data_IF_832102564371
#
_entry.id   IF_832102564371
#
_cell.length_a   1.000
_cell.length_b   1.000
_cell.length_c   1.000
_cell.angle_alpha   90.00
_cell.angle_beta   90.00
_cell.angle_gamma   90.00
#
_symmetry.space_group_name_H-M   'P 1'
#
loop_
_entity.id
_entity.type
_entity.pdbx_description
1 polymer ?
#
# COMPACT_ATOMS: atom_id res chain seq x y z
N UNK A 1 14.29 4.67 1.20
CA UNK A 1 15.26 5.41 2.54
C UNK A 1 14.72 5.95 3.51
N UNK A 2 13.07 6.81 3.51
CA UNK A 2 12.54 7.57 4.60
C UNK A 2 12.30 6.67 5.31
N UNK A 3 12.24 5.04 5.25
CA UNK A 3 11.54 4.18 6.34
C UNK A 3 13.02 3.64 7.33
N UNK A 4 13.80 3.74 6.60
CA UNK A 4 15.16 3.30 7.05
C UNK A 4 15.52 4.96 7.89
N UNK A 5 15.44 5.82 7.72
CA UNK A 5 15.76 7.03 8.73
C UNK A 5 14.89 6.98 10.11
N UNK A 6 13.54 6.60 9.47
CA UNK A 6 12.26 6.37 10.50
C UNK A 6 12.61 5.30 11.72
N UNK A 7 13.18 4.07 11.51
CA UNK A 7 13.45 2.77 12.03
C UNK A 7 14.84 3.58 12.84
N UNK A 8 16.13 4.21 12.00
CA UNK A 8 17.23 4.29 12.91
C UNK A 8 17.06 5.10 13.88
N UNK A 9 15.97 6.88 14.10
CA UNK A 9 15.48 7.86 14.78
C UNK A 9 14.76 7.16 15.60
N UNK A 10 13.90 6.16 15.46
CA UNK A 10 12.70 5.29 16.75
C UNK A 10 13.66 4.66 17.39
N UNK A 11 14.80 4.31 17.06
CA UNK A 11 16.08 3.40 18.04
C UNK A 11 16.79 4.22 18.68
N UNK A 12 17.15 5.11 18.13
CA UNK A 12 18.00 6.47 19.19
C UNK A 12 16.82 6.95 19.71
N UNK A 13 15.89 7.32 19.58
CA UNK A 13 15.50 8.19 20.29
C UNK A 13 14.64 7.48 21.88
N UNK A 14 14.44 5.57 21.48
CA UNK A 14 14.29 4.79 22.51
C UNK A 14 15.57 4.92 23.32
N UNK A 15 16.54 4.74 22.95
CA UNK A 15 17.75 4.51 23.63
C UNK A 15 18.70 5.87 24.80
N UNK A 16 17.99 7.07 23.74
CA UNK A 16 18.17 7.85 24.78
C UNK A 16 16.95 8.98 25.47
N UNK A 17 15.60 7.76 26.24
CA UNK A 17 14.66 8.01 26.48
C UNK A 17 14.08 9.81 26.17
N UNK A 18 14.42 10.22 25.25
CA UNK A 18 13.94 11.35 24.87
C UNK A 18 12.59 11.78 25.36
N UNK A 19 12.05 13.04 26.46
CA UNK A 19 10.88 13.12 26.73
C UNK A 19 10.25 13.22 25.16
N UNK A 20 9.95 13.68 24.31
CA UNK A 20 8.85 13.68 23.00
C UNK A 20 9.53 12.40 22.22
N UNK A 21 9.56 11.42 22.67
CA UNK A 21 9.72 10.41 21.86
C UNK A 21 8.99 9.79 21.13
N UNK A 22 8.07 9.50 21.85
CA UNK A 22 6.47 8.82 20.91
C UNK A 22 6.00 10.51 19.71
N UNK A 23 5.97 11.75 20.37
CA UNK A 23 5.38 12.14 19.13
C UNK A 23 6.36 12.64 18.39
N UNK A 24 7.79 12.49 18.73
CA UNK A 24 9.08 12.63 17.47
C UNK A 24 8.95 11.29 16.46
N UNK A 25 8.61 10.25 16.60
CA UNK A 25 8.35 9.03 16.14
C UNK A 25 7.30 8.87 15.44
N UNK A 26 6.37 9.33 15.81
CA UNK A 26 5.20 9.26 14.85
C UNK A 26 5.08 10.40 13.91
N UNK A 27 5.74 11.52 14.08
CA UNK A 27 5.91 12.77 12.82
C UNK A 27 6.79 12.21 11.85
N UNK A 28 8.02 11.83 12.25
CA UNK A 28 8.96 10.54 11.37
C UNK A 28 8.19 9.84 10.63
N UNK A 29 7.44 8.65 11.75
CA UNK A 29 6.51 7.77 10.37
C UNK A 29 5.59 8.74 9.57
N UNK A 30 4.76 9.85 10.02
CA UNK A 30 3.97 10.57 8.98
C UNK A 30 4.60 10.80 7.93
N UNK A 31 5.75 11.21 7.85
CA UNK A 31 6.99 11.99 6.77
C UNK A 31 7.02 10.86 5.57
N UNK A 32 6.94 9.33 6.61
CA UNK A 32 7.42 8.56 5.64
C UNK A 32 7.20 7.75 5.08
N UNK A 33 5.28 7.91 5.24
CA UNK A 33 4.36 7.72 4.97
C UNK A 33 4.09 8.69 3.67
N UNK A 34 4.00 10.00 4.21
CA UNK A 34 3.77 11.00 3.17
C UNK A 34 4.51 10.88 1.99
N UNK A 35 5.89 10.84 2.18
CA UNK A 35 6.59 10.58 1.14
C UNK A 35 6.19 9.48 -0.20
N UNK A 36 6.13 8.10 0.88
CA UNK A 36 5.70 7.05 -0.05
C UNK A 36 4.62 7.35 -0.50
N UNK A 37 3.52 8.12 -0.18
CA UNK A 37 2.01 8.36 -1.27
C UNK A 37 2.71 9.07 -2.09
N UNK A 38 3.34 10.30 -1.96
CA UNK A 38 3.64 11.17 -2.90
C UNK A 38 4.53 10.43 -4.38
N UNK A 39 5.50 9.89 -3.46
CA UNK A 39 5.95 8.77 -4.91
C UNK A 39 5.34 7.54 -5.47
N UNK A 40 4.40 6.95 -4.75
CA UNK A 40 3.20 6.14 -5.75
C UNK A 40 2.44 6.77 -6.10
N UNK A 41 2.07 8.19 -5.51
CA UNK A 41 1.02 8.84 -6.55
C UNK A 41 1.82 9.26 -8.18
N UNK A 42 3.16 9.62 -7.77
CA UNK A 42 3.60 10.56 -9.06
C UNK A 42 3.71 9.75 -10.07
N UNK A 43 4.24 8.23 -9.36
CA UNK A 43 4.80 6.83 -10.33
C UNK A 43 3.11 6.29 -10.92
N UNK A 44 1.68 6.29 -10.10
CA UNK A 44 0.84 6.11 -10.73
C UNK A 44 0.68 6.62 -11.47
N UNK A 45 0.35 7.98 -12.21
CA UNK A 45 0.44 8.91 -13.16
C UNK A 45 1.01 7.98 -14.38
N UNK A 46 2.28 7.36 -14.05
CA UNK A 46 2.89 6.96 -15.85
C UNK A 46 2.32 5.63 -15.88
N UNK A 47 1.32 4.80 -14.87
CA UNK A 47 1.04 3.58 -15.55
C UNK A 47 -0.47 3.80 -15.44
N UNK A 48 -0.95 3.44 -16.49
CA UNK A 48 -2.45 3.21 -17.45
C UNK A 48 -3.12 1.42 -17.36
N UNK A 49 -4.69 0.97 -16.92
CA UNK A 49 -5.00 -0.18 -16.76
C UNK A 49 -4.98 -1.09 -15.47
N UNK A 50 -4.16 -2.23 -15.59
CA UNK A 50 -4.23 -3.10 -14.64
C UNK A 50 -2.99 -2.54 -13.51
N UNK A 51 -1.84 -2.33 -13.77
CA UNK A 51 -1.08 -1.59 -12.99
C UNK A 51 -1.29 -0.30 -12.43
N UNK A 52 -2.17 0.90 -13.28
CA UNK A 52 -2.23 1.98 -12.27
C UNK A 52 -3.62 1.55 -10.97
N UNK A 53 -4.29 0.38 -11.55
CA UNK A 53 -5.60 -0.36 -10.36
C UNK A 53 -4.57 -0.66 -9.17
N UNK A 54 -3.68 -1.72 -9.45
CA UNK A 54 -2.41 -1.97 -8.49
C UNK A 54 -2.09 -1.33 -7.58
N UNK A 55 -1.51 -0.08 -8.12
CA UNK A 55 -0.81 0.98 -7.26
C UNK A 55 -2.30 1.83 -6.51
N UNK A 56 -3.39 2.45 -7.19
CA UNK A 56 -4.58 2.69 -6.33
C UNK A 56 -4.85 1.99 -5.28
N UNK A 57 -4.69 1.10 -5.51
CA UNK A 57 -5.07 0.01 -3.73
C UNK A 57 -3.67 0.35 -3.21
N UNK A 58 -3.03 0.45 -3.55
CA UNK A 58 -1.68 0.36 -2.60
C UNK A 58 -1.68 1.69 -2.17
N UNK A 59 -2.06 2.45 -2.50
CA UNK A 59 -1.75 4.25 -2.06
C UNK A 59 -3.01 4.10 -1.01
N UNK A 60 -4.24 3.60 -1.44
CA UNK A 60 -5.63 3.38 -0.21
C UNK A 60 -4.47 2.91 0.80
N UNK A 61 -4.24 2.02 1.47
CA UNK A 61 -3.21 1.34 2.47
C UNK A 61 -2.55 2.58 2.88
N UNK A 62 -1.97 2.70 2.04
CA UNK A 62 -0.77 4.02 2.85
C UNK A 62 -1.65 5.27 3.35
N UNK A 63 -2.43 5.76 2.74
CA UNK A 63 -3.26 6.76 3.54
C UNK A 63 -3.85 6.33 4.74
N UNK A 64 -4.23 4.75 4.90
CA UNK A 64 -4.72 4.47 5.78
C UNK A 64 -3.88 4.49 7.42
N UNK A 65 -2.48 4.14 6.64
CA UNK A 65 -1.14 3.69 7.63
C UNK A 65 -1.05 5.16 8.19
N UNK A 66 -0.83 6.28 6.86
CA UNK A 66 -0.90 7.40 7.29
C UNK A 66 -1.49 8.19 8.42
N UNK A 67 -3.09 8.28 8.24
CA UNK A 67 -4.18 8.90 8.92
C UNK A 67 -4.39 8.23 10.42
N UNK A 68 -3.74 6.56 10.28
CA UNK A 68 -3.46 6.08 12.11
C UNK A 68 -2.60 7.03 12.47
N UNK A 69 -0.99 6.53 11.56
CA UNK A 69 0.22 6.95 12.50
C UNK A 69 -0.55 8.65 13.00
N UNK A 70 -0.61 9.76 12.18
CA UNK A 70 -1.03 11.11 12.69
C UNK A 70 -2.29 10.77 14.12
N UNK A 71 -3.19 10.36 13.34
CA UNK A 71 -4.66 9.81 14.44
C UNK A 71 -3.16 9.01 16.16
N UNK A 72 -2.57 8.61 15.86
CA UNK A 72 -1.47 8.01 17.35
C UNK A 72 -0.94 9.03 17.50
N UNK A 73 -0.58 10.76 17.46
CA UNK A 73 -0.31 11.60 17.86
C UNK A 73 -1.11 12.11 19.06
N UNK A 74 -2.37 12.64 18.55
CA UNK A 74 -3.30 12.96 19.60
C UNK A 74 -4.06 11.74 20.29
N UNK A 75 -4.59 10.63 20.27
CA UNK A 75 -5.02 9.59 20.72
C UNK A 75 -3.90 8.48 20.87
N UNK A 76 -2.51 8.59 22.18
CA UNK A 76 -1.55 7.64 21.78
C UNK A 76 -1.50 6.02 22.75
N UNK A 77 -3.34 6.26 23.16
CA UNK A 77 -3.18 5.10 24.24
C UNK A 77 -4.51 4.52 23.93
N UNK A 78 -4.96 4.69 22.57
CA UNK A 78 -5.89 4.05 21.67
C UNK A 78 -5.31 2.79 21.42
N UNK A 79 -5.92 1.73 21.44
CA UNK A 79 -5.76 0.10 21.23
C UNK A 79 -6.07 0.17 19.78
N UNK A 80 -7.08 0.37 19.14
CA UNK A 80 -7.67 0.40 17.65
C UNK A 80 -6.95 0.87 16.91
N UNK A 81 -6.75 2.46 17.04
CA UNK A 81 -5.81 3.46 16.56
C UNK A 81 -3.84 2.79 16.11
N UNK A 82 -3.59 2.22 17.11
CA UNK A 82 -2.47 1.11 17.12
C UNK A 82 -2.74 -0.02 16.36
N UNK A 83 -3.54 -0.48 16.68
CA UNK A 83 -4.31 -2.03 15.81
C UNK A 83 -4.12 -1.74 14.21
N UNK A 84 -5.39 -0.64 13.96
CA UNK A 84 -5.39 -0.89 12.31
C UNK A 84 -4.27 -0.28 12.19
N UNK A 85 -3.43 0.76 12.63
CA UNK A 85 -2.14 0.94 11.78
C UNK A 85 -1.25 -0.10 12.09
N UNK A 86 -1.21 -1.28 12.71
CA UNK A 86 -0.07 -2.04 12.45
C UNK A 86 -0.79 -2.66 11.26
N UNK A 87 -2.25 -3.38 11.53
CA UNK A 87 -2.75 -4.33 10.47
C UNK A 87 -2.73 -3.38 9.26
N UNK A 88 -2.62 -2.35 8.22
CA UNK A 88 -2.57 -0.99 7.45
C UNK A 88 -1.01 -1.51 7.05
N UNK A 89 -0.01 -1.54 7.91
CA UNK A 89 1.63 -1.59 7.25
C UNK A 89 1.58 -2.96 6.92
N UNK A 90 1.26 -4.11 7.71
CA UNK A 90 1.14 -5.76 7.90
C UNK A 90 0.12 -5.89 5.94
N UNK A 91 -0.88 -5.32 6.03
CA UNK A 91 -1.66 -5.43 4.76
C UNK A 91 -0.63 -4.70 3.49
N UNK A 92 -0.27 -3.55 3.33
CA UNK A 92 0.91 -3.12 2.76
C UNK A 92 2.24 -3.74 2.04
N UNK A 93 2.56 -4.04 3.05
CA UNK A 93 3.82 -5.38 3.06
C UNK A 93 3.57 -6.76 2.52
N UNK A 94 2.52 -7.56 2.44
CA UNK A 94 1.39 -8.23 2.02
C UNK A 94 1.53 -7.63 0.67
N UNK A 95 1.16 -6.93 0.09
CA UNK A 95 0.43 -6.47 -0.94
C UNK A 95 1.32 -6.41 -1.80
N UNK A 96 3.18 -5.77 -1.25
CA UNK A 96 4.52 -5.50 -2.25
C UNK A 96 4.69 -6.96 -3.13
N UNK A 97 4.63 -7.65 -1.85
CA UNK A 97 4.99 -9.18 -2.16
C UNK A 97 3.88 -9.78 -3.40
N UNK A 98 3.13 -9.34 -3.22
CA UNK A 98 1.53 -9.76 -4.15
C UNK A 98 1.92 -9.32 -5.05
N UNK A 99 2.31 -8.16 -5.64
CA UNK A 99 2.25 -7.41 -6.93
C UNK A 99 3.87 -7.75 -7.51
N UNK A 100 4.64 -7.87 -6.48
CA UNK A 100 6.10 -8.50 -7.14
C UNK A 100 6.09 -9.95 -7.55
N UNK A 101 4.92 -10.60 -7.04
CA UNK A 101 4.84 -11.64 -7.88
C UNK A 101 3.88 -11.48 -9.17
N UNK A 102 2.83 -11.24 -8.72
CA UNK A 102 1.77 -10.90 -10.27
C UNK A 102 2.08 -10.17 -11.54
N UNK A 103 3.53 -9.12 -11.18
CA UNK A 103 4.31 -8.16 -12.36
C UNK A 103 5.09 -9.16 -13.08
N UNK A 104 5.70 -9.49 -12.02
CA UNK A 104 6.75 -10.69 -13.07
C UNK A 104 7.14 -11.81 -13.11
N UNK A 105 6.36 -12.94 -12.57
CA UNK A 105 5.87 -14.04 -12.99
C UNK A 105 4.89 -13.99 -13.91
N UNK A 106 5.51 -13.95 -15.11
CA UNK A 106 4.50 -14.66 -16.33
C UNK A 106 3.56 -15.37 -16.18
N UNK A 107 3.60 -16.72 -15.81
CA UNK A 107 2.41 -17.59 -14.64
C UNK A 107 1.32 -16.85 -14.04
N UNK A 108 1.48 -15.89 -13.26
CA UNK A 108 0.43 -15.00 -12.65
C UNK A 108 -0.15 -13.99 -13.57
N UNK A 109 -0.14 -13.66 -14.51
CA UNK A 109 -1.06 -12.79 -15.02
C UNK A 109 -2.28 -12.78 -15.52
N UNK A 110 -3.09 -12.57 -15.29
CA UNK A 110 -4.66 -12.14 -15.70
C UNK A 110 -5.08 -12.84 -17.21
N UNK A 111 -5.43 -13.63 -17.33
CA UNK A 111 -6.01 -14.20 -18.98
C UNK A 111 -6.46 -13.11 -19.49
N UNK A 112 -5.85 -12.92 -20.75
CA UNK A 112 -6.17 -11.70 -21.96
C UNK A 112 -5.14 -10.44 -21.63
N UNK A 113 -4.66 -10.43 -20.81
CA UNK A 113 -3.33 -9.55 -20.31
C UNK A 113 -1.79 -10.33 -20.75
N UNK A 114 -1.08 -9.76 -21.21
CA UNK A 114 0.72 -10.37 -21.36
C UNK A 114 1.25 -9.27 -21.14
N UNK A 115 2.08 -9.41 -21.34
CA UNK A 115 3.41 -8.57 -21.20
C UNK A 115 3.98 -8.09 -21.91
N UNK A 116 4.26 -6.99 -22.44
CA UNK A 116 4.79 -5.83 -23.28
C UNK A 116 5.59 -5.52 -22.48
N UNK A 117 6.88 -5.49 -23.97
CA UNK A 117 7.87 -4.71 -23.64
C UNK A 117 8.23 -3.18 -24.52
N UNK A 118 7.75 -2.31 -23.80
CA UNK A 118 7.50 -1.03 -24.62
C UNK A 118 8.92 0.03 -24.12
N UNK A 119 9.85 0.04 -25.20
CA UNK A 119 11.07 1.09 -25.26
C UNK A 119 11.53 0.86 -23.60
N UNK A 120 12.03 -0.86 -23.33
CA UNK A 120 13.03 -1.75 -22.58
C UNK A 120 11.69 -1.40 -20.73
N UNK A 121 10.42 -0.68 -20.82
CA UNK A 121 9.93 -0.98 -19.68
C UNK A 121 8.74 -2.25 -20.13
N UNK A 122 8.58 -3.45 -19.26
CA UNK A 122 7.83 -4.48 -19.12
C UNK A 122 6.85 -3.70 -18.35
N UNK A 123 5.27 -3.58 -19.56
CA UNK A 123 4.00 -3.19 -19.06
C UNK A 123 3.36 -4.04 -19.20
N UNK A 124 1.89 -4.58 -18.24
CA UNK A 124 1.10 -5.66 -18.59
C UNK A 124 -0.35 -4.84 -19.48
N UNK A 125 -0.49 -5.22 -20.80
CA UNK A 125 -1.16 -4.42 -21.23
C UNK A 125 -2.57 -6.05 -21.70
N UNK A 126 -3.58 -5.57 -21.35
CA UNK A 126 -4.79 -6.42 -21.82
C UNK A 126 -5.61 -6.65 -23.41
N UNK A 127 -5.73 -7.44 -24.03
CA UNK A 127 -5.79 -7.38 -25.14
C UNK A 127 -7.86 -6.34 -25.89
N UNK A 128 -8.28 -6.75 -24.42
CA UNK A 128 -9.47 -6.16 -24.44
C UNK A 128 -9.89 -5.62 -23.07
N UNK A 129 -10.87 -4.50 -23.35
CA UNK A 129 -11.50 -4.22 -22.46
C UNK A 129 -12.46 -4.87 -21.25
N UNK A 130 -12.91 -5.97 -21.35
CA UNK A 130 -13.14 -7.15 -20.87
C UNK A 130 -12.29 -7.58 -20.16
N UNK A 131 -11.14 -7.89 -20.98
CA UNK A 131 -9.67 -8.85 -20.06
C UNK A 131 -9.46 -7.63 -19.12
N UNK A 132 -9.57 -6.27 -19.23
CA UNK A 132 -8.99 -5.55 -18.29
C UNK A 132 -10.24 -5.58 -17.28
N UNK A 133 -11.05 -5.59 -17.39
CA UNK A 133 -12.38 -4.99 -16.58
C UNK A 133 -12.27 -6.66 -15.10
N UNK A 134 -12.18 -7.89 -16.00
CA UNK A 134 -11.41 -8.89 -15.52
C UNK A 134 -10.56 -8.86 -14.33
N UNK A 135 -9.40 -8.19 -14.91
CA UNK A 135 -8.08 -7.99 -14.58
C UNK A 135 -8.41 -7.19 -13.22
N UNK A 136 -8.81 -6.43 -13.08
CA UNK A 136 -8.95 -5.15 -12.46
C UNK A 136 -10.13 -5.96 -10.85
N UNK A 137 -11.13 -6.59 -11.67
CA UNK A 137 -12.10 -6.95 -10.49
C UNK A 137 -10.84 -8.49 -9.76
N UNK A 138 -9.95 -9.00 -10.54
CA UNK A 138 -9.02 -9.81 -9.64
C UNK A 138 -8.33 -9.64 -8.67
N UNK A 139 -7.66 -8.37 -9.13
CA UNK A 139 -6.91 -7.73 -7.94
C UNK A 139 -7.64 -6.98 -6.78
N UNK A 140 -8.97 -6.66 -6.96
CA UNK A 140 -9.92 -6.14 -5.94
C UNK A 140 -10.18 -7.14 -5.03
N UNK A 141 -10.23 -8.78 -5.93
CA UNK A 141 -10.69 -9.59 -4.83
C UNK A 141 -9.60 -9.89 -4.08
N UNK A 142 -8.01 -9.87 -5.13
CA UNK A 142 -7.01 -10.14 -4.41
C UNK A 142 -6.90 -9.43 -2.78
N UNK A 143 -6.86 -8.14 -3.08
CA UNK A 143 -6.91 -7.08 -2.29
C UNK A 143 -7.50 -7.46 -1.12
N UNK A 144 -9.01 -7.51 -1.15
CA UNK A 144 -10.14 -7.68 -0.31
C UNK A 144 -9.66 -8.95 0.36
N UNK A 145 -9.66 -9.92 0.31
CA UNK A 145 -8.86 -11.29 0.63
C UNK A 145 -7.33 -10.82 1.86
N UNK A 146 -6.25 -9.80 1.35
CA UNK A 146 -5.47 -9.86 2.19
C UNK A 146 -5.79 -8.53 3.00
N UNK A 147 -7.11 -8.07 2.71
CA UNK A 147 -7.18 -7.29 4.07
C UNK A 147 -8.57 -8.07 4.80
N UNK A 148 -8.67 -9.24 4.24
CA UNK A 148 -10.18 -10.11 5.26
C UNK A 148 -9.23 -11.15 5.61
N UNK A 149 -8.18 -11.46 5.54
CA UNK A 149 -7.69 -12.22 6.55
C UNK A 149 -7.38 -11.30 8.05
N UNK A 150 -7.66 -10.28 8.22
CA UNK A 150 -8.50 -9.74 9.86
C UNK A 150 -10.04 -9.47 9.64
N UNK A 151 -10.23 -10.86 10.19
CA UNK A 151 -11.77 -11.16 10.54
C UNK A 151 -12.16 -9.69 11.48
N UNK A 152 -12.96 -8.57 10.27
CA UNK A 152 -13.44 -7.75 11.25
C UNK A 152 -13.56 -6.29 10.54
N UNK A 153 -12.63 -6.31 9.66
CA UNK A 153 -12.49 -5.02 9.06
C UNK A 153 -13.17 -5.07 7.49
N UNK A 154 -14.56 -4.70 6.80
CA UNK A 154 -14.49 -4.45 5.44
C UNK A 154 -14.43 -3.50 4.86
N UNK A 155 -13.47 -3.95 4.44
CA UNK A 155 -12.89 -2.81 3.66
C UNK A 155 -13.68 -2.53 2.47
N UNK A 156 -14.93 -1.59 2.48
CA UNK A 156 -16.11 -1.49 1.41
C UNK A 156 -15.49 -0.32 0.86
N UNK A 157 -14.76 0.17 1.13
CA UNK A 157 -13.74 1.27 -0.11
C UNK A 157 -13.76 1.34 -1.55
N UNK A 158 -13.53 -0.27 -2.24
CA UNK A 158 -13.16 -0.16 -3.59
C UNK A 158 -14.20 -1.05 -4.24
N UNK A 159 -15.14 -1.25 -3.57
CA UNK A 159 -16.88 -1.96 -4.30
C UNK A 159 -17.22 -1.25 -5.35
N UNK A 160 -17.04 -0.01 -5.14
CA UNK A 160 -17.90 1.54 -5.54
C UNK A 160 -17.27 2.32 -6.79
N UNK A 161 -16.18 1.94 -7.50
CA UNK A 161 -15.88 2.43 -8.07
C UNK A 161 -15.70 1.95 -9.88
N UNK A 162 -16.39 0.51 -9.98
CA UNK A 162 -16.80 -0.55 -11.01
C UNK A 162 -17.53 0.16 -12.22
#
# INVERSE_FOLDING_TARGET
>A
MSFFVYATFAVLLDRISARAQRGLTHILGAAAFGQQLLMFHLHSTDHAGLEGQYHLLLQTVVVVSLTTTLMGIGLPKSFLVSFVRSLSILSQGAWFVIMGFMLWIPGFIPKGCLLYNDDGHKIVRCSSEEALHRAKSLANIQFGLACHWSHHFRCNLVSGLG
#
